data_IF_066875126085
#
_entry.id   IF_066875126085
#
_cell.length_a   1.000
_cell.length_b   1.000
_cell.length_c   1.000
_cell.angle_alpha   90.00
_cell.angle_beta   90.00
_cell.angle_gamma   90.00
#
_symmetry.space_group_name_H-M   'P 1'
#
loop_
_entity.id
_entity.type
_entity.pdbx_description
1 polymer ?
#
# COMPACT_ATOMS: atom_id res chain seq x y z
N UNK A 1 -3.94 24.07 20.66
CA UNK A 1 -3.49 23.91 19.02
C UNK A 1 -2.13 23.46 18.74
N UNK A 2 -2.05 22.34 17.92
CA UNK A 2 -0.54 22.37 17.39
C UNK A 2 -0.68 23.20 15.82
N UNK A 3 -0.03 24.34 16.38
CA UNK A 3 0.04 24.80 15.10
C UNK A 3 1.20 24.10 13.90
N UNK A 4 0.56 24.28 12.76
CA UNK A 4 0.84 23.68 11.52
C UNK A 4 0.32 21.82 11.27
N UNK A 5 -1.02 21.69 11.97
CA UNK A 5 -1.49 20.50 11.81
C UNK A 5 -2.85 21.07 11.14
N UNK A 6 -3.54 20.09 10.24
CA UNK A 6 -4.20 19.93 9.08
C UNK A 6 -5.49 18.96 9.43
N UNK A 7 -6.74 18.59 9.91
CA UNK A 7 -7.56 17.73 9.68
C UNK A 7 -7.91 17.39 8.18
N UNK A 8 -7.21 15.97 7.83
CA UNK A 8 -7.40 15.84 6.10
C UNK A 8 -9.06 14.65 6.04
N UNK A 9 -9.20 14.14 7.32
CA UNK A 9 -10.34 12.89 7.35
C UNK A 9 -10.61 12.83 8.66
N UNK A 10 -11.04 11.06 8.35
CA UNK A 10 -11.35 10.53 9.51
C UNK A 10 -11.34 8.95 9.48
N UNK A 11 -11.02 8.62 10.05
CA UNK A 11 -10.58 6.88 9.87
C UNK A 11 -11.51 6.27 11.06
N UNK A 12 -12.16 4.91 11.42
CA UNK A 12 -12.65 4.41 13.13
C UNK A 12 -13.39 5.52 13.67
N UNK A 13 -13.62 6.72 13.14
CA UNK A 13 -14.30 7.78 14.10
C UNK A 13 -12.89 8.75 14.75
N UNK A 14 -11.62 8.33 14.31
CA UNK A 14 -10.46 9.07 14.90
C UNK A 14 -10.16 10.20 13.78
N UNK A 15 -9.96 11.58 14.06
CA UNK A 15 -9.23 12.12 12.94
C UNK A 15 -7.69 11.98 12.38
N UNK A 16 -8.03 12.08 11.45
CA UNK A 16 -6.86 12.03 10.92
C UNK A 16 -6.36 13.17 10.32
N UNK A 17 -4.66 13.73 10.90
CA UNK A 17 -4.37 14.99 10.49
C UNK A 17 -2.72 14.70 10.20
N UNK A 18 -2.60 15.87 9.44
CA UNK A 18 -1.29 16.02 8.09
C UNK A 18 -0.16 17.36 9.06
N UNK A 19 1.07 17.26 9.62
CA UNK A 19 1.72 18.10 10.03
C UNK A 19 2.54 18.72 9.12
N UNK A 20 2.37 20.04 9.03
CA UNK A 20 3.28 21.08 8.12
C UNK A 20 5.03 19.69 7.24
N UNK A 21 5.63 19.23 8.80
CA UNK A 21 6.86 18.63 8.08
C UNK A 21 6.78 17.24 6.94
N UNK A 22 5.24 16.80 7.30
CA UNK A 22 5.00 15.87 6.51
C UNK A 22 5.24 15.78 4.61
N UNK A 23 5.08 17.28 4.01
CA UNK A 23 4.84 18.06 3.01
C UNK A 23 6.55 17.79 2.27
N UNK A 24 7.30 18.31 3.47
CA UNK A 24 8.98 18.09 3.21
C UNK A 24 9.32 16.99 3.00
N UNK A 25 9.06 15.64 3.67
CA UNK A 25 9.39 14.32 3.41
C UNK A 25 8.25 13.83 2.51
N UNK A 26 7.50 14.04 1.84
CA UNK A 26 6.68 13.79 0.65
C UNK A 26 7.62 13.80 -0.60
N UNK A 27 7.82 15.72 -0.66
CA UNK A 27 8.68 16.16 -1.29
C UNK A 27 10.09 15.11 -1.57
N UNK A 28 10.57 14.68 -0.45
CA UNK A 28 11.85 14.41 -0.56
C UNK A 28 11.77 12.89 -1.02
N UNK A 29 10.85 12.36 -0.73
CA UNK A 29 10.55 10.79 -1.24
C UNK A 29 10.22 10.60 -2.72
N UNK A 30 9.74 12.02 -3.32
CA UNK A 30 9.05 11.91 -4.41
C UNK A 30 10.11 11.94 -5.37
N UNK A 31 10.83 13.62 -5.08
CA UNK A 31 12.23 13.76 -5.82
C UNK A 31 13.12 13.07 -6.33
N UNK A 32 13.28 11.95 -4.75
CA UNK A 32 14.30 10.97 -4.52
C UNK A 32 13.96 10.06 -5.29
N UNK A 33 12.66 9.30 -5.61
CA UNK A 33 12.81 8.55 -6.51
C UNK A 33 12.25 8.83 -8.10
N UNK A 34 11.63 9.95 -7.96
CA UNK A 34 11.55 10.56 -9.65
C UNK A 34 13.24 10.74 -10.16
N UNK A 35 14.23 11.65 -9.51
CA UNK A 35 15.49 11.97 -10.13
C UNK A 35 16.48 10.74 -10.05
N UNK A 36 16.25 9.58 -8.98
CA UNK A 36 17.26 8.88 -9.06
C UNK A 36 17.35 7.51 -9.38
N UNK A 37 16.03 6.76 -8.34
CA UNK A 37 15.47 4.99 -8.11
C UNK A 37 14.65 5.07 -10.08
N UNK A 38 14.26 5.61 -10.12
CA UNK A 38 13.13 5.47 -11.27
C UNK A 38 13.73 5.42 -12.47
N UNK A 39 14.55 6.17 -12.57
CA UNK A 39 15.66 6.58 -14.21
C UNK A 39 16.12 5.62 -14.25
N UNK A 40 16.79 5.27 -12.97
CA UNK A 40 18.22 4.17 -13.08
C UNK A 40 17.26 2.94 -13.17
N UNK A 41 16.44 2.54 -12.80
CA UNK A 41 15.61 1.00 -13.02
C UNK A 41 14.59 0.93 -14.36
N UNK A 42 14.02 2.38 -14.83
CA UNK A 42 13.60 2.02 -15.59
C UNK A 42 13.66 3.16 -17.08
N UNK A 43 14.81 3.07 -17.24
CA UNK A 43 15.49 4.34 -17.88
C UNK A 43 14.24 4.51 -19.62
N UNK A 44 14.68 5.56 -20.11
CA UNK A 44 13.23 5.74 -21.55
C UNK A 44 12.29 6.29 -21.51
N UNK A 45 12.05 6.63 -19.95
CA UNK A 45 10.88 7.57 -19.39
C UNK A 45 10.88 8.80 -19.45
N UNK A 46 9.82 9.58 -20.02
CA UNK A 46 9.52 11.37 -19.82
C UNK A 46 10.20 11.90 -18.43
N UNK A 47 10.26 12.31 -18.04
CA UNK A 47 10.64 13.29 -16.82
C UNK A 47 9.64 13.28 -15.93
N UNK A 48 8.25 13.50 -16.67
CA UNK A 48 6.62 13.88 -16.38
C UNK A 48 6.60 12.83 -15.59
N UNK A 49 6.76 11.63 -16.36
CA UNK A 49 6.11 10.12 -16.07
C UNK A 49 6.93 9.94 -15.16
N UNK A 50 8.45 10.07 -14.54
CA UNK A 50 9.50 9.61 -13.32
C UNK A 50 8.72 10.38 -12.49
N UNK A 51 8.18 11.92 -12.35
CA UNK A 51 7.75 12.41 -11.11
C UNK A 51 6.24 12.15 -10.69
N UNK A 52 5.65 11.73 -12.33
CA UNK A 52 4.02 11.29 -11.60
C UNK A 52 4.39 9.82 -10.79
N UNK A 53 4.91 9.08 -11.31
CA UNK A 53 5.56 7.63 -10.88
C UNK A 53 5.83 7.69 -9.29
N UNK A 54 6.53 8.88 -8.91
CA UNK A 54 7.32 8.94 -7.62
C UNK A 54 6.37 9.62 -7.13
N UNK A 55 5.48 10.43 -7.39
CA UNK A 55 4.16 10.46 -6.29
C UNK A 55 3.15 10.01 -5.78
N UNK A 56 2.95 9.19 -6.96
CA UNK A 56 2.05 7.98 -6.58
C UNK A 56 2.99 6.70 -5.31
N UNK A 57 4.09 6.62 -5.86
CA UNK A 57 4.77 5.35 -4.92
C UNK A 57 4.69 6.56 -3.20
N UNK A 58 5.06 7.38 -3.49
CA UNK A 58 5.04 8.33 -1.90
C UNK A 58 3.57 8.13 -1.52
N UNK A 59 3.19 8.61 -2.11
CA UNK A 59 1.32 8.94 -1.30
C UNK A 59 0.73 7.16 -0.41
N UNK A 60 0.89 6.02 -1.88
CA UNK A 60 1.14 4.44 -1.47
C UNK A 60 2.00 4.56 -0.03
N UNK A 61 2.96 5.05 0.16
CA UNK A 61 4.50 4.68 0.93
C UNK A 61 3.27 5.57 2.77
N UNK A 62 2.67 6.49 2.09
CA UNK A 62 2.20 7.28 3.21
C UNK A 62 0.93 6.57 3.66
N UNK A 63 0.17 6.12 2.91
CA UNK A 63 -1.20 5.53 2.56
C UNK A 63 -0.57 4.15 3.66
N UNK A 64 0.54 3.36 3.55
CA UNK A 64 0.81 2.20 4.37
C UNK A 64 1.49 2.74 5.80
N UNK A 65 1.78 3.35 6.15
CA UNK A 65 2.24 4.25 7.22
C UNK A 65 0.68 4.35 8.18
N UNK A 66 -0.51 5.21 7.30
CA UNK A 66 -1.36 5.22 7.67
C UNK A 66 -2.02 3.91 8.52
N UNK A 67 -2.41 2.67 7.31
CA UNK A 67 -3.03 1.69 7.83
C UNK A 67 -2.13 1.13 8.45
N UNK A 68 -1.16 1.32 8.93
CA UNK A 68 -0.21 0.39 10.29
C UNK A 68 -0.46 1.24 11.02
N UNK A 69 -0.78 2.71 11.77
CA UNK A 69 -1.01 3.37 13.04
C UNK A 69 -2.56 2.88 13.20
N UNK A 70 -3.24 2.92 12.10
CA UNK A 70 -4.75 2.63 12.08
C UNK A 70 -4.82 1.11 12.65
N UNK A 71 -4.25 0.13 12.50
CA UNK A 71 -3.89 -1.24 12.99
C UNK A 71 -3.75 -1.26 14.37
N UNK A 72 -2.64 -0.25 15.15
CA UNK A 72 -2.39 -0.31 16.31
C UNK A 72 -3.83 0.73 17.01
N UNK A 73 -4.26 1.22 16.38
CA UNK A 73 -5.73 2.85 16.64
C UNK A 73 -6.93 1.51 17.14
N UNK A 74 -7.41 0.31 15.85
CA UNK A 74 -7.92 -0.35 15.65
C UNK A 74 -8.57 -1.79 17.09
N UNK A 75 -6.88 -2.07 17.57
CA UNK A 75 -6.62 -2.97 18.59
C UNK A 75 -7.37 -2.03 20.03
N UNK A 76 -6.27 -0.74 19.72
CA UNK A 76 -7.01 -0.37 21.12
C UNK A 76 -8.64 -0.16 21.44
N UNK A 77 -9.06 0.53 20.10
CA UNK A 77 -10.86 0.52 20.50
C UNK A 77 -11.11 -0.64 21.21
N UNK A 78 -10.68 -1.95 20.56
CA UNK A 78 -11.10 -2.97 21.04
C UNK A 78 -10.87 -3.30 22.84
N UNK A 79 -10.26 -2.42 23.55
CA UNK A 79 -9.67 -2.24 24.92
C UNK A 79 -10.44 -1.26 25.31
N UNK A 80 -11.30 -0.42 24.86
CA UNK A 80 -11.84 0.61 24.94
C UNK A 80 -11.22 2.09 25.22
N UNK A 81 -9.86 1.89 24.56
CA UNK A 81 -8.96 2.89 24.51
C UNK A 81 -9.01 3.89 24.07
N UNK A 82 -10.04 5.17 23.82
CA UNK A 82 -9.73 6.14 23.61
C UNK A 82 -8.75 7.45 22.59
N UNK A 83 -9.02 6.84 21.18
CA UNK A 83 -7.99 7.66 20.68
C UNK A 83 -8.28 9.00 20.42
N UNK A 84 -7.23 10.09 20.55
CA UNK A 84 -8.08 11.60 20.05
C UNK A 84 -7.29 12.28 18.96
N UNK A 85 -6.29 11.07 18.19
CA UNK A 85 -6.08 11.88 16.57
C UNK A 85 -5.17 11.05 16.38
N UNK A 86 -4.98 10.93 14.66
CA UNK A 86 -4.06 10.15 14.08
C UNK A 86 -3.17 11.28 13.64
N UNK A 87 -1.56 11.62 13.63
CA UNK A 87 -1.11 12.97 13.35
C UNK A 87 0.20 12.13 12.24
N UNK A 88 0.20 12.19 10.96
CA UNK A 88 1.16 12.04 9.99
C UNK A 88 2.38 13.21 10.31
N UNK A 89 3.79 12.72 10.45
CA UNK A 89 4.52 13.50 10.17
C UNK A 89 6.08 13.10 9.96
N UNK A 90 6.71 13.76 9.75
CA UNK A 90 8.43 14.04 9.31
C UNK A 90 9.32 12.33 9.58
N UNK A 91 8.53 11.92 10.68
CA UNK A 91 9.17 10.57 10.87
C UNK A 91 8.06 9.59 11.21
N UNK A 92 6.57 9.83 10.28
CA UNK A 92 5.97 8.47 10.02
C UNK A 92 4.75 9.00 10.67
N UNK A 93 3.41 8.00 11.34
CA UNK A 93 2.39 8.65 11.89
C UNK A 93 2.61 8.26 13.64
N UNK A 94 1.62 9.03 14.19
CA UNK A 94 1.43 9.09 15.73
C UNK A 94 -0.15 8.90 15.96
N UNK A 95 -0.51 7.91 16.70
CA UNK A 95 -1.81 7.73 17.52
C UNK A 95 -1.52 7.91 18.86
N UNK A 96 -2.47 9.26 19.11
CA UNK A 96 -2.46 9.40 20.21
C UNK A 96 -3.36 9.09 21.25
N UNK A 97 -3.04 7.88 22.01
CA UNK A 97 -3.82 7.22 23.05
C UNK A 97 -4.40 8.24 24.02
N UNK A 98 -5.41 8.40 24.56
CA UNK A 98 -5.57 8.97 26.10
C UNK A 98 -5.37 8.59 27.60
N UNK A 99 -5.44 6.92 27.24
CA UNK A 99 -5.52 5.52 28.60
C UNK A 99 -4.42 4.89 27.85
N UNK A 100 -3.86 4.38 29.19
CA UNK A 100 -2.83 3.04 29.31
C UNK A 100 -3.51 2.06 29.00
N UNK A 101 -3.00 1.17 28.08
CA UNK A 101 -3.39 0.07 27.96
C UNK A 101 -3.88 -0.91 29.39
N UNK A 102 -4.95 -1.25 30.18
CA UNK A 102 -5.32 -2.27 31.25
C UNK A 102 -4.13 -3.09 31.43
N UNK A 103 -3.80 -4.10 30.90
CA UNK A 103 -2.62 -4.85 31.44
C UNK A 103 -1.63 -5.06 30.32
N UNK A 104 -0.54 -5.72 30.19
CA UNK A 104 0.51 -6.19 29.40
C UNK A 104 0.18 -7.00 28.04
N UNK A 105 -0.63 -7.50 28.28
CA UNK A 105 -1.51 -8.42 27.21
C UNK A 105 -1.77 -7.69 25.87
N UNK A 106 -2.89 -6.92 26.70
CA UNK A 106 -3.19 -5.42 25.86
C UNK A 106 -2.31 -4.35 25.04
N UNK A 107 -1.28 -4.51 25.74
CA UNK A 107 -0.15 -3.43 25.24
C UNK A 107 0.41 -4.41 24.48
N UNK A 108 0.74 -5.29 24.45
CA UNK A 108 1.23 -6.53 23.24
C UNK A 108 0.94 -6.81 22.00
N UNK A 109 -0.60 -6.76 22.00
CA UNK A 109 -1.81 -6.81 21.12
C UNK A 109 -1.89 -5.69 20.35
N UNK A 110 -2.28 -4.29 20.86
CA UNK A 110 -2.10 -2.89 20.18
C UNK A 110 -0.19 -2.81 20.02
N UNK A 111 0.61 -3.00 20.39
CA UNK A 111 1.65 -3.07 19.66
C UNK A 111 2.37 -3.57 18.34
N UNK A 112 1.74 -5.17 18.61
CA UNK A 112 1.88 -6.08 17.32
C UNK A 112 0.54 -5.61 16.03
N UNK A 113 0.05 -4.98 16.23
CA UNK A 113 -1.21 -4.71 15.36
C UNK A 113 -0.60 -4.25 14.18
N UNK A 114 0.39 -2.90 14.33
CA UNK A 114 0.81 -1.93 13.06
C UNK A 114 2.19 -2.76 12.53
N UNK A 115 2.54 -3.68 12.50
CA UNK A 115 3.50 -4.32 11.73
C UNK A 115 2.89 -5.71 11.18
N UNK A 116 1.55 -6.48 12.11
CA UNK A 116 0.82 -7.15 11.41
C UNK A 116 -0.04 -7.00 10.00
N UNK A 117 -0.36 -5.57 10.28
CA UNK A 117 -0.65 -4.57 9.03
C UNK A 117 -0.03 -4.48 8.13
N UNK A 118 1.76 -3.80 8.26
CA UNK A 118 2.51 -4.10 7.13
C UNK A 118 3.20 -5.24 6.70
N UNK A 119 2.99 -6.47 7.40
CA UNK A 119 3.42 -7.32 6.86
C UNK A 119 2.07 -7.90 5.96
N UNK A 120 0.72 -8.13 6.39
CA UNK A 120 -0.11 -8.19 5.09
C UNK A 120 -0.23 -7.53 3.65
N UNK A 121 -0.01 -6.12 4.08
CA UNK A 121 0.22 -5.51 2.84
C UNK A 121 1.38 -5.70 2.44
N UNK A 122 2.52 -5.83 2.69
CA UNK A 122 4.10 -6.51 2.37
C UNK A 122 3.52 -7.91 0.92
N UNK A 123 2.96 -9.01 1.90
CA UNK A 123 2.23 -10.31 1.25
C UNK A 123 1.61 -9.44 0.15
N UNK A 124 0.84 -8.85 0.30
CA UNK A 124 -0.76 -8.54 -0.89
C UNK A 124 0.25 -7.99 -2.37
N UNK A 125 1.06 -7.12 -2.02
CA UNK A 125 2.13 -6.29 -2.68
C UNK A 125 2.65 -7.21 -3.76
N UNK A 126 3.61 -8.03 -3.09
CA UNK A 126 4.31 -8.94 -3.76
C UNK A 126 2.84 -10.05 -4.24
N UNK A 127 2.04 -10.39 -4.00
CA UNK A 127 1.29 -11.12 -4.18
C UNK A 127 0.79 -10.56 -5.82
N UNK A 128 0.41 -9.19 -5.92
CA UNK A 128 0.45 -8.66 -7.01
C UNK A 128 1.15 -8.11 -7.89
N UNK A 129 2.29 -8.34 -7.57
CA UNK A 129 3.33 -8.32 -8.24
C UNK A 129 3.65 -9.29 -9.21
N UNK A 130 3.63 -10.61 -8.81
CA UNK A 130 3.78 -12.02 -9.44
C UNK A 130 2.53 -12.25 -10.17
N UNK A 131 1.44 -11.62 -9.76
CA UNK A 131 0.11 -11.72 -10.74
C UNK A 131 0.26 -11.15 -11.81
N UNK A 132 0.61 -9.93 -12.00
CA UNK A 132 0.89 -9.35 -12.78
C UNK A 132 2.04 -9.53 -13.97
N UNK A 133 3.35 -10.02 -13.44
CA UNK A 133 4.35 -10.83 -13.94
C UNK A 133 3.58 -11.86 -15.09
N UNK A 134 3.13 -13.14 -14.18
CA UNK A 134 2.58 -14.10 -14.67
C UNK A 134 1.47 -13.53 -16.46
N UNK A 135 0.57 -12.19 -15.71
CA UNK A 135 -0.29 -12.05 -16.86
C UNK A 135 0.61 -11.43 -17.93
N UNK A 136 1.75 -10.36 -17.55
CA UNK A 136 1.99 -10.36 -19.16
C UNK A 136 3.05 -11.49 -19.46
N UNK A 137 3.89 -12.71 -19.35
CA UNK A 137 3.94 -13.31 -19.55
C UNK A 137 3.52 -14.39 -20.80
N UNK A 138 1.85 -14.45 -20.31
CA UNK A 138 0.69 -15.27 -21.04
C UNK A 138 0.74 -13.73 -22.16
N UNK A 139 0.45 -12.40 -22.01
CA UNK A 139 -0.14 -11.54 -22.90
C UNK A 139 1.40 -11.87 -24.09
N UNK A 140 2.60 -12.13 -23.66
CA UNK A 140 3.77 -11.96 -24.53
C UNK A 140 3.53 -13.12 -25.10
N UNK A 141 3.05 -14.38 -24.71
CA UNK A 141 3.28 -15.55 -25.57
C UNK A 141 2.42 -15.89 -26.73
N UNK A 142 1.14 -14.64 -25.98
CA UNK A 142 -0.09 -14.28 -27.31
C UNK A 142 0.18 -14.22 -28.51
N UNK A 143 0.70 -12.76 -28.21
CA UNK A 143 1.15 -11.83 -29.13
C UNK A 143 2.22 -12.59 -30.04
N UNK A 144 3.47 -13.50 -29.72
CA UNK A 144 5.08 -14.02 -30.53
C UNK A 144 4.21 -15.53 -31.03
N UNK A 145 3.52 -16.29 -30.60
CA UNK A 145 2.72 -17.42 -31.22
C UNK A 145 1.25 -17.46 -30.96
N UNK A 146 0.34 -16.41 -32.06
CA UNK A 146 -0.85 -16.46 -32.04
C UNK A 146 -1.21 -17.76 -32.89
N UNK A 147 -0.74 -18.35 -33.48
CA UNK A 147 -1.55 -19.72 -34.29
C UNK A 147 -0.97 -21.12 -33.10
N UNK A 148 -0.32 -20.55 -32.23
CA UNK A 148 -0.05 -22.17 -31.03
C UNK A 148 -1.91 -21.41 -30.21
N UNK A 149 -2.36 -20.52 -30.09
CA UNK A 149 -2.89 -20.15 -28.84
C UNK A 149 -4.19 -20.57 -29.84
N UNK A 150 -4.29 -20.30 -31.38
CA UNK A 150 -5.61 -20.72 -31.23
C UNK A 150 -5.78 -22.26 -31.70
N UNK A 151 -4.83 -23.18 -32.24
CA UNK A 151 -4.86 -24.29 -31.93
C UNK A 151 -4.96 -25.35 -30.76
N UNK A 152 -4.43 -24.94 -29.66
CA UNK A 152 -5.20 -25.03 -28.31
C UNK A 152 -6.22 -24.67 -28.14
N UNK A 153 -6.83 -23.74 -28.08
CA UNK A 153 -8.43 -23.31 -28.21
C UNK A 153 -9.21 -24.22 -28.48
N UNK A 154 -8.79 -24.47 -30.19
CA UNK A 154 -10.06 -26.25 -30.70
C UNK A 154 -9.47 -27.19 -30.08
N UNK A 155 -8.38 -27.44 -29.68
CA UNK A 155 -8.10 -28.83 -29.26
C UNK A 155 -9.17 -28.97 -27.49
N UNK A 156 -8.86 -27.77 -26.94
CA UNK A 156 -10.10 -27.62 -25.62
C UNK A 156 -11.25 -27.73 -26.12
N UNK A 157 -12.07 -27.10 -27.08
CA UNK A 157 -13.35 -27.07 -27.58
C UNK A 157 -13.72 -28.42 -28.01
N UNK A 158 -12.77 -29.46 -28.77
CA UNK A 158 -12.95 -30.78 -29.38
C UNK A 158 -13.11 -31.76 -28.33
N UNK A 159 -12.00 -31.20 -27.02
CA UNK A 159 -12.16 -32.36 -25.93
C UNK A 159 -13.47 -32.43 -24.75
N UNK A 160 -13.99 -30.99 -24.80
CA UNK A 160 -15.55 -30.55 -24.52
C UNK A 160 -16.69 -31.29 -24.91
N UNK A 161 -16.14 -30.99 -26.33
CA UNK A 161 -17.96 -32.05 -27.11
C UNK A 161 -17.98 -33.43 -26.84
N UNK A 162 -16.65 -33.90 -26.20
CA UNK A 162 -15.92 -35.52 -26.49
C UNK A 162 -16.49 -36.42 -24.91
N UNK A 163 -16.71 -35.00 -24.07
CA UNK A 163 -17.32 -35.45 -22.51
C UNK A 163 -18.67 -34.91 -22.69
N UNK A 164 -19.52 -34.60 -23.26
CA UNK A 164 -21.19 -34.72 -23.10
C UNK A 164 -21.86 -35.57 -23.96
N UNK A 165 -21.13 -36.39 -24.49
CA UNK A 165 -22.30 -37.97 -25.68
C UNK A 165 -21.61 -39.01 -24.44
#
# INVERSE_FOLDING_TARGET
MQLGSWEIGRALGIPIRVHASWFLVFFLVTSSLASGYLPANLPGLSEERYWAMGAVAAVLLFGSVLLHELGHAYVALTYRIAISQITLFIFGGVAHMREEPPHPRAEFLIAIAGPAVSVALGALCLGAVELAGMAGDQLAQRVAHPQQVVRREEERDRRGRHQVL
#
